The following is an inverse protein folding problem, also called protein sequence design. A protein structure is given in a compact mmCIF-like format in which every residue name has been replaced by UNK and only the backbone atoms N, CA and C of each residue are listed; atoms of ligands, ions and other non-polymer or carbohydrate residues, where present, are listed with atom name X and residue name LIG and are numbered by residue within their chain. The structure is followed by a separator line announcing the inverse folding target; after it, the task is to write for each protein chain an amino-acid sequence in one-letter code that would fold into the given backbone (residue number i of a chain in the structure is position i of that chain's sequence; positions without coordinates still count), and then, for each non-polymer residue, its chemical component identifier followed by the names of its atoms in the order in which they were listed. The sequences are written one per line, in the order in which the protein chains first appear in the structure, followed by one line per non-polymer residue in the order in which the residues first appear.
data_IF_294947239026
#
_entry.id   IF_294947239026
#
_cell.length_a   1.000
_cell.length_b   1.000
_cell.length_c   1.000
_cell.angle_alpha   90.00
_cell.angle_beta   90.00
_cell.angle_gamma   90.00
#
_symmetry.space_group_name_H-M   'P 1'
#
loop_
_entity.id
_entity.type
_entity.pdbx_description
1 polymer ?
#
# COMPACT_ATOMS: atom_id res chain seq x y z
N UNK A 1 22.41 8.77 8.59
CA UNK A 1 21.53 8.17 10.01
C UNK A 1 20.57 7.98 8.65
N UNK A 2 20.00 6.97 8.54
CA UNK A 2 18.35 6.36 8.02
C UNK A 2 18.19 6.75 9.10
N UNK A 3 17.10 7.50 9.24
CA UNK A 3 16.04 7.68 9.50
C UNK A 3 15.03 6.00 9.26
N UNK A 4 15.09 5.23 11.00
CA UNK A 4 13.79 4.38 10.34
C UNK A 4 12.51 4.99 10.38
N UNK A 5 12.06 4.78 9.14
CA UNK A 5 10.93 5.23 9.41
C UNK A 5 9.81 4.20 10.30
N UNK A 6 9.62 4.61 11.32
CA UNK A 6 8.69 4.09 12.39
C UNK A 6 7.30 3.72 11.77
N UNK A 7 6.70 2.44 10.79
CA UNK A 7 5.88 2.52 10.64
C UNK A 7 5.09 1.98 11.55
N UNK A 8 4.42 2.68 11.94
CA UNK A 8 2.96 1.86 12.53
C UNK A 8 1.95 1.05 11.84
N UNK A 9 2.22 -0.49 12.04
CA UNK A 9 1.71 -1.29 10.57
C UNK A 9 0.46 -0.86 11.00
N UNK A 10 -0.58 -0.61 12.11
CA UNK A 10 -2.21 -0.39 11.98
C UNK A 10 -2.58 0.91 11.34
N UNK A 11 -1.49 2.12 11.37
CA UNK A 11 -2.19 3.31 10.82
C UNK A 11 -2.07 3.14 9.51
N UNK A 12 -0.78 2.29 8.82
CA UNK A 12 -0.31 2.17 7.33
C UNK A 12 -1.40 1.48 6.48
N UNK A 13 -2.48 0.19 7.77
CA UNK A 13 -3.25 -0.51 7.27
C UNK A 13 -4.90 0.01 7.25
N UNK A 14 -5.03 1.16 8.06
CA UNK A 14 -5.56 2.01 8.30
C UNK A 14 -6.16 2.35 6.58
N UNK A 15 -4.80 3.37 6.39
CA UNK A 15 -5.10 4.21 5.07
C UNK A 15 -4.88 3.28 3.88
N UNK A 16 -4.61 1.99 3.61
CA UNK A 16 -4.69 1.32 3.01
C UNK A 16 -6.02 0.82 2.63
N UNK A 17 -6.31 0.68 3.63
CA UNK A 17 -7.88 -0.40 3.92
C UNK A 17 -9.34 1.06 3.55
N UNK A 18 -8.67 2.48 3.71
CA UNK A 18 -9.33 3.74 3.35
C UNK A 18 -9.79 3.89 1.70
N UNK A 19 -8.59 3.95 0.95
CA UNK A 19 -8.46 3.46 -0.44
C UNK A 19 -8.36 2.28 -1.27
N UNK A 20 -8.81 0.91 -0.86
CA UNK A 20 -9.17 0.16 -1.64
C UNK A 20 -10.14 -0.13 -1.96
N UNK A 21 -11.75 0.06 -0.93
CA UNK A 21 -12.43 -0.74 -1.55
C UNK A 21 -13.23 0.24 -2.65
N UNK A 22 -12.61 1.56 -2.76
CA UNK A 22 -13.31 2.13 -3.85
C UNK A 22 -12.40 1.99 -5.23
N UNK A 23 -13.01 1.02 -6.42
CA UNK A 23 -12.11 0.57 -7.30
C UNK A 23 -11.30 2.15 -8.40
N UNK A 24 -11.90 3.13 -8.30
CA UNK A 24 -11.91 4.09 -9.42
C UNK A 24 -10.78 4.81 -8.49
N UNK A 25 -11.16 5.05 -6.84
CA UNK A 25 -9.53 5.67 -6.44
C UNK A 25 -8.29 4.54 -6.43
N UNK A 26 -9.12 3.42 -6.26
CA UNK A 26 -7.47 2.64 -6.02
C UNK A 26 -6.60 2.29 -7.90
N UNK A 27 -7.15 2.55 -9.05
CA UNK A 27 -6.79 2.68 -10.18
C UNK A 27 -6.45 4.17 -10.57
N UNK A 28 -7.11 5.03 -10.05
CA UNK A 28 -6.03 5.70 -10.17
C UNK A 28 -4.42 6.42 -8.92
N UNK A 29 -4.85 5.60 -7.69
CA UNK A 29 -3.65 5.33 -6.90
C UNK A 29 -3.12 4.61 -8.09
N UNK A 30 -3.07 3.93 -8.06
CA UNK A 30 -2.18 2.53 -9.35
C UNK A 30 -1.74 3.14 -10.32
N UNK A 31 -2.38 4.01 -11.17
CA UNK A 31 -1.52 4.94 -12.13
C UNK A 31 -0.85 5.92 -12.10
N UNK A 32 -1.23 6.56 -10.77
CA UNK A 32 -0.27 7.60 -10.31
C UNK A 32 0.77 6.85 -9.72
N UNK A 33 0.81 5.88 -9.44
CA UNK A 33 2.06 5.63 -8.57
C UNK A 33 3.33 4.90 -9.91
N UNK A 34 2.66 4.26 -10.94
CA UNK A 34 2.69 3.63 -12.20
C UNK A 34 4.06 4.62 -12.78
N UNK A 35 2.70 5.90 -12.97
CA UNK A 35 3.23 7.12 -13.64
C UNK A 35 4.76 7.38 -12.96
N UNK A 36 4.77 7.44 -11.66
CA UNK A 36 5.93 8.04 -11.06
C UNK A 36 6.84 6.99 -10.58
N UNK A 37 7.29 6.12 -11.06
CA UNK A 37 7.92 4.89 -10.69
C UNK A 37 8.63 4.13 -11.69
N UNK A 38 7.80 4.19 -13.00
CA UNK A 38 8.08 3.41 -14.20
C UNK A 38 7.61 2.40 -13.78
N UNK A 39 7.14 2.02 -13.24
CA UNK A 39 6.78 0.31 -12.92
C UNK A 39 5.54 0.11 -13.48
N UNK A 40 5.21 -0.91 -13.88
CA UNK A 40 4.25 -1.41 -14.51
C UNK A 40 2.24 -1.54 -13.87
N UNK A 41 1.69 -0.67 -14.56
CA UNK A 41 0.20 -0.74 -13.04
C UNK A 41 -0.07 -2.20 -12.64
N UNK A 42 0.19 -3.08 -13.28
CA UNK A 42 -0.51 -4.68 -12.70
C UNK A 42 1.08 -5.33 -11.61
N UNK A 43 2.10 -4.64 -11.71
CA UNK A 43 3.54 -4.63 -10.72
C UNK A 43 2.90 -3.78 -9.35
N UNK A 44 2.50 -2.37 -9.59
CA UNK A 44 1.72 -1.81 -8.71
C UNK A 44 0.86 -2.26 -7.60
N UNK A 45 -0.12 -3.27 -8.40
CA UNK A 45 -1.40 -3.90 -7.95
C UNK A 45 -0.44 -4.99 -7.09
N UNK A 46 0.23 -5.90 -7.72
CA UNK A 46 1.05 -6.92 -7.23
C UNK A 46 1.80 -6.52 -5.34
N UNK A 47 2.29 -5.37 -5.26
CA UNK A 47 2.90 -4.47 -4.30
C UNK A 47 1.94 -4.02 -3.49
N UNK A 48 1.15 -3.56 -4.00
CA UNK A 48 -0.22 -2.93 -3.10
C UNK A 48 -1.18 -4.32 -2.13
N UNK A 49 -0.79 -5.30 -2.81
CA UNK A 49 -1.77 -6.56 -2.68
C UNK A 49 -0.66 -7.26 -1.57
N UNK A 50 0.36 -7.59 -1.71
CA UNK A 50 0.92 -7.91 -0.68
C UNK A 50 1.65 -6.84 0.53
N UNK A 51 1.45 -5.45 0.22
CA UNK A 51 1.66 -4.68 1.24
C UNK A 51 0.36 -4.54 2.44
N UNK A 52 -0.67 -4.94 1.94
CA UNK A 52 -1.97 -5.31 2.59
C UNK A 52 -1.35 -6.52 3.39
N UNK A 53 -1.03 -7.48 2.81
CA UNK A 53 -1.10 -8.79 3.31
C UNK A 53 -0.23 -8.91 4.28
N UNK A 54 0.98 -8.20 4.46
CA UNK A 54 2.09 -8.23 5.22
C UNK A 54 1.60 -7.25 6.42
N UNK A 55 1.13 -5.77 6.24
CA UNK A 55 0.63 -4.74 7.43
C UNK A 55 -0.96 -5.48 8.13
N UNK A 56 -1.27 -6.37 8.24
CA UNK A 56 -2.39 -7.24 8.21
C UNK A 56 -2.13 -8.67 9.31
N UNK A 57 -0.75 -8.89 8.70
CA UNK A 57 -0.15 -9.55 9.06
C UNK A 57 0.24 -9.41 10.59
N UNK A 58 0.88 -8.44 10.32
CA UNK A 58 1.76 -7.39 11.60
C UNK A 58 0.75 -7.11 12.33
N UNK A 59 -0.25 -6.43 12.57
CA UNK A 59 -1.38 -5.84 12.94
C UNK A 59 -1.90 -6.82 13.90
N UNK A 60 -1.82 -8.87 13.68
CA UNK A 60 -2.51 -9.58 14.22
C UNK A 60 -1.35 -9.68 15.22
N UNK A 61 0.13 -9.57 15.00
CA UNK A 61 0.99 -10.40 15.85
C UNK A 61 1.15 -9.24 17.42
N UNK A 62 0.75 -7.58 16.81
CA UNK A 62 0.81 -7.55 18.48
C UNK A 62 -0.79 -7.30 19.23
#
# INVERSE_FOLDING_TARGET
MDEELNIDPELWLQYLMAVLPDQDEREKLVQKMSDRSGVAPDQVHQVLEALSKYLLNETRKN
#
